data_IF_644331919011
#
_entry.id   IF_644331919011
#
_cell.length_a   1.000
_cell.length_b   1.000
_cell.length_c   1.000
_cell.angle_alpha   90.00
_cell.angle_beta   90.00
_cell.angle_gamma   90.00
#
_symmetry.space_group_name_H-M   'P 1'
#
loop_
_entity.id
_entity.type
_entity.pdbx_description
1 polymer ?
#
# COMPACT_ATOMS: atom_id res chain seq x y z
N UNK A 1 2.10 23.76 -8.07
CA UNK A 1 2.20 23.58 -6.68
C UNK A 1 2.15 21.90 -5.84
N UNK A 2 0.55 21.08 -6.82
CA UNK A 2 0.13 20.32 -6.29
C UNK A 2 1.25 19.25 -6.20
N UNK A 3 2.22 18.15 -7.26
CA UNK A 3 3.21 17.63 -7.08
C UNK A 3 3.79 17.42 -6.41
N UNK A 4 4.71 18.91 -5.35
CA UNK A 4 4.95 18.27 -4.18
C UNK A 4 4.51 18.00 -2.98
N UNK A 5 2.99 18.30 -3.00
CA UNK A 5 2.03 17.62 -1.91
C UNK A 5 1.96 15.88 -1.82
N UNK A 6 1.71 15.80 -3.49
CA UNK A 6 1.30 14.46 -3.90
C UNK A 6 2.73 13.56 -3.48
N UNK A 7 3.82 13.59 -3.60
CA UNK A 7 5.32 13.52 -2.94
C UNK A 7 4.96 12.85 -1.55
N UNK A 8 4.98 14.41 -0.56
CA UNK A 8 4.83 14.54 0.83
C UNK A 8 4.10 12.94 1.24
N UNK A 9 2.99 13.18 0.87
CA UNK A 9 1.85 12.29 0.62
C UNK A 9 2.44 10.78 0.63
N UNK A 10 3.34 10.56 -0.72
CA UNK A 10 4.00 9.06 -1.24
C UNK A 10 4.59 8.72 0.10
N UNK A 11 5.85 10.21 0.20
CA UNK A 11 7.26 9.78 1.61
C UNK A 11 6.60 9.39 2.79
N UNK A 12 5.45 10.11 3.33
CA UNK A 12 4.58 9.54 4.48
C UNK A 12 4.19 8.22 4.55
N UNK A 13 4.10 7.59 3.38
CA UNK A 13 3.31 6.33 3.16
C UNK A 13 4.54 5.71 3.40
N UNK A 14 5.58 5.74 2.59
CA UNK A 14 7.14 4.89 2.24
C UNK A 14 7.85 5.18 3.85
N UNK A 15 7.47 6.05 4.65
CA UNK A 15 8.47 6.28 5.56
C UNK A 15 7.47 5.11 6.34
N UNK A 16 6.51 5.42 6.97
CA UNK A 16 5.24 4.55 7.79
C UNK A 16 6.14 3.08 7.44
N UNK A 17 5.75 2.53 6.15
CA UNK A 17 6.34 1.43 5.27
C UNK A 17 7.09 0.77 6.57
N UNK A 18 8.75 1.67 6.18
CA UNK A 18 9.90 1.55 6.69
C UNK A 18 9.70 1.30 8.24
N UNK A 19 9.22 2.06 8.66
CA UNK A 19 9.30 1.92 10.24
C UNK A 19 8.57 1.11 10.62
N UNK A 20 7.54 0.88 10.47
CA UNK A 20 6.95 -0.49 10.28
C UNK A 20 7.80 -2.24 10.01
N UNK A 21 8.90 -1.84 9.02
CA UNK A 21 9.79 -3.04 8.89
C UNK A 21 10.80 -2.94 9.59
N UNK A 22 10.99 -1.99 10.36
CA UNK A 22 11.99 -1.82 11.75
C UNK A 22 11.33 -1.83 12.82
N UNK A 23 10.16 -2.26 13.03
CA UNK A 23 9.59 -3.00 13.97
C UNK A 23 10.45 -4.48 14.55
N UNK A 24 11.35 -4.77 15.12
CA UNK A 24 11.54 -6.05 15.54
C UNK A 24 11.53 -6.49 16.75
N UNK A 25 11.35 -7.90 17.58
CA UNK A 25 11.47 -9.03 17.03
C UNK A 25 9.77 -8.86 16.14
N UNK A 26 9.53 -9.68 15.06
CA UNK A 26 8.90 -9.48 13.99
C UNK A 26 8.74 -11.17 14.03
N UNK A 27 7.26 -11.94 14.15
CA UNK A 27 7.37 -13.67 13.98
C UNK A 27 7.54 -14.08 12.43
N UNK A 28 8.62 -14.43 12.06
CA UNK A 28 9.03 -15.00 10.55
C UNK A 28 9.76 -13.99 10.15
N UNK A 29 9.92 -13.18 10.22
CA UNK A 29 10.88 -12.10 9.81
C UNK A 29 12.70 -12.15 10.57
N UNK A 30 13.58 -12.12 10.35
CA UNK A 30 14.86 -12.46 10.90
C UNK A 30 14.85 -10.81 12.16
N UNK A 31 15.31 -10.96 12.86
CA UNK A 31 16.00 -9.82 13.87
C UNK A 31 17.39 -9.23 13.66
N UNK A 32 16.90 -8.21 12.98
CA UNK A 32 17.79 -7.06 13.03
C UNK A 32 19.17 -7.26 13.97
N UNK A 33 18.75 -7.77 15.32
CA UNK A 33 19.81 -7.42 16.50
C UNK A 33 20.65 -8.82 16.49
N UNK A 34 19.99 -9.87 15.63
CA UNK A 34 20.60 -11.16 16.13
C UNK A 34 21.63 -11.48 15.26
N UNK A 35 22.73 -10.96 15.61
CA UNK A 35 24.09 -10.64 15.10
C UNK A 35 24.77 -12.20 15.10
N UNK A 36 24.03 -13.47 15.23
CA UNK A 36 24.69 -14.79 15.26
C UNK A 36 24.15 -15.20 14.00
N UNK A 37 22.58 -14.91 13.79
CA UNK A 37 22.17 -15.77 12.43
C UNK A 37 22.80 -15.26 11.25
N UNK A 38 23.78 -16.27 10.76
CA UNK A 38 24.17 -15.88 8.98
C UNK A 38 22.73 -16.61 8.14
N UNK A 39 20.84 -15.89 8.44
CA UNK A 39 20.68 -15.88 7.94
C UNK A 39 20.02 -14.53 7.00
N UNK A 40 20.06 -14.04 5.85
CA UNK A 40 21.08 -12.91 5.23
C UNK A 40 20.14 -12.20 5.79
N UNK A 41 21.31 -10.67 5.83
CA UNK A 41 20.93 -9.33 5.55
C UNK A 41 20.47 -8.66 4.47
N UNK A 42 20.65 -9.69 3.66
CA UNK A 42 20.05 -9.68 2.78
C UNK A 42 18.44 -9.61 2.13
N UNK A 43 17.75 -9.80 3.38
CA UNK A 43 16.16 -9.57 3.68
C UNK A 43 15.82 -8.22 4.03
N UNK A 44 16.47 -7.26 5.05
CA UNK A 44 16.39 -6.48 5.44
C UNK A 44 16.37 -5.27 4.61
N UNK A 45 17.50 -4.90 4.49
CA UNK A 45 17.83 -4.23 3.33
C UNK A 45 17.56 -4.37 1.63
N UNK A 46 16.65 -5.26 1.18
CA UNK A 46 16.21 -5.63 0.53
C UNK A 46 14.80 -5.01 0.24
N UNK A 47 13.96 -5.34 1.39
CA UNK A 47 12.82 -4.94 1.60
C UNK A 47 12.35 -3.86 1.98
N UNK A 48 13.32 -2.90 2.60
CA UNK A 48 13.53 -1.50 2.87
C UNK A 48 13.94 -0.62 1.15
N UNK A 49 14.53 -1.64 0.45
CA UNK A 49 14.77 -0.90 -1.26
C UNK A 49 13.26 -0.85 -1.89
N UNK A 50 12.94 -2.23 -2.24
CA UNK A 50 11.45 -2.41 -2.50
C UNK A 50 10.11 -1.63 -2.24
N UNK A 51 10.40 -1.16 -0.37
CA UNK A 51 9.34 -0.29 -0.12
C UNK A 51 9.61 0.52 -0.72
N UNK A 52 11.00 1.56 -0.89
CA UNK A 52 11.25 2.87 -1.85
C UNK A 52 10.15 2.75 -3.27
N UNK A 53 10.67 1.72 -3.85
CA UNK A 53 9.72 1.48 -5.14
C UNK A 53 8.48 1.93 -5.26
N UNK A 54 7.40 1.96 -4.11
CA UNK A 54 6.29 2.35 -3.85
C UNK A 54 6.57 4.21 -4.76
N UNK A 55 7.24 4.82 -4.23
CA UNK A 55 6.94 6.14 -3.96
C UNK A 55 6.30 6.80 -5.42
N UNK A 56 7.11 6.45 -6.49
CA UNK A 56 6.23 7.04 -7.88
C UNK A 56 5.04 6.53 -8.11
N UNK A 57 4.64 5.33 -7.78
CA UNK A 57 3.08 4.94 -7.97
C UNK A 57 1.88 5.41 -6.86
N UNK A 58 2.69 5.96 -5.36
CA UNK A 58 2.26 6.21 -4.32
C UNK A 58 1.72 7.99 -5.31
N UNK A 59 2.95 8.41 -5.30
CA UNK A 59 2.58 9.99 -6.05
C UNK A 59 1.34 10.05 -6.94
N UNK A 60 1.70 9.29 -8.12
CA UNK A 60 0.83 9.13 -8.73
C UNK A 60 -0.76 8.57 -8.72
N UNK A 61 -0.75 7.64 -7.85
CA UNK A 61 -2.11 7.63 -6.90
C UNK A 61 -2.65 9.28 -6.19
N UNK A 62 -2.21 9.98 -5.50
CA UNK A 62 -2.49 10.83 -5.21
C UNK A 62 -2.78 12.07 -6.32
N UNK A 63 -1.68 12.04 -6.94
CA UNK A 63 -2.20 12.82 -8.19
C UNK A 63 -3.47 12.74 -9.01
N UNK A 64 -3.87 11.59 -9.21
CA UNK A 64 -5.08 10.74 -9.63
C UNK A 64 -6.22 11.09 -8.97
N UNK A 65 -5.90 10.98 -7.45
CA UNK A 65 -7.20 11.22 -6.57
C UNK A 65 -7.67 12.50 -6.65
N UNK A 66 -6.43 13.96 -6.29
CA UNK A 66 -6.39 14.99 -6.68
C UNK A 66 -7.62 15.43 -7.69
N UNK A 67 -7.26 15.49 -9.20
CA UNK A 67 -7.32 15.13 -10.19
C UNK A 67 -8.96 14.59 -10.56
N UNK A 68 -9.71 13.90 -9.75
CA UNK A 68 -10.79 13.65 -10.03
C UNK A 68 -11.36 14.28 -8.86
N UNK A 69 -11.32 14.30 -7.58
CA UNK A 69 -11.42 15.68 -6.83
C UNK A 69 -12.76 14.91 -6.05
N UNK A 70 -13.41 13.35 -6.14
CA UNK A 70 -14.30 12.27 -5.35
C UNK A 70 -14.28 11.48 -5.53
N UNK A 71 -14.42 10.74 -4.78
CA UNK A 71 -14.01 8.54 -4.50
C UNK A 71 -15.47 8.24 -5.17
N UNK A 72 -14.66 7.59 -6.56
CA UNK A 72 -15.52 7.17 -7.75
C UNK A 72 -15.54 5.84 -8.51
N UNK A 73 -16.25 4.78 -8.75
CA UNK A 73 -15.74 4.02 -9.87
C UNK A 73 -15.15 4.53 -10.84
N UNK A 74 -14.72 5.28 -11.14
CA UNK A 74 -13.38 5.75 -12.27
C UNK A 74 -12.09 6.05 -11.32
N UNK A 75 -12.00 6.64 -10.12
CA UNK A 75 -10.58 7.15 -9.69
C UNK A 75 -10.40 5.47 -9.12
N UNK A 76 -11.47 4.60 -8.40
CA UNK A 76 -11.17 3.47 -8.62
C UNK A 76 -10.22 2.30 -9.13
N UNK A 77 -11.02 2.35 -10.92
CA UNK A 77 -10.33 2.12 -11.46
C UNK A 77 -8.60 2.06 -11.97
N UNK A 78 -8.69 3.61 -12.29
CA UNK A 78 -7.37 4.48 -12.41
C UNK A 78 -6.47 3.53 -11.09
N UNK A 79 -6.56 4.26 -9.39
CA UNK A 79 -6.02 3.59 -8.90
C UNK A 79 -5.43 1.73 -8.81
N UNK A 80 -6.65 0.98 -9.35
CA UNK A 80 -6.26 -0.05 -9.69
C UNK A 80 -4.86 -0.53 -10.81
N UNK A 81 -5.05 0.48 -11.87
CA UNK A 81 -4.01 0.48 -12.96
C UNK A 81 -2.91 0.71 -12.46
N UNK A 82 -2.70 2.04 -11.76
CA UNK A 82 -1.17 2.83 -10.97
C UNK A 82 -0.74 1.61 -10.30
N UNK A 83 -1.92 0.79 -9.18
CA UNK A 83 -1.48 -0.50 -8.58
C UNK A 83 -0.84 -1.14 -9.14
N UNK A 84 -1.09 -1.53 -10.08
CA UNK A 84 -0.65 -2.80 -10.95
C UNK A 84 0.97 -2.51 -11.92
N UNK A 85 0.77 -1.60 -12.29
CA UNK A 85 2.19 -0.83 -12.74
C UNK A 85 3.22 -0.56 -11.37
N UNK A 86 2.78 -0.28 -10.72
CA UNK A 86 3.71 -0.31 -9.62
C UNK A 86 4.11 -1.36 -8.62
N UNK A 87 3.16 -2.25 -8.30
CA UNK A 87 3.73 -4.01 -8.50
C UNK A 87 4.43 -3.96 -9.22
N UNK A 88 4.36 -4.32 -10.48
CA UNK A 88 5.63 -4.63 -11.76
C UNK A 88 6.98 -3.93 -11.00
N UNK A 89 6.73 -2.19 -11.15
CA UNK A 89 8.54 -1.71 -10.43
C UNK A 89 8.62 -1.83 -9.13
N UNK A 90 7.44 -2.57 -8.42
CA UNK A 90 8.37 -2.89 -6.69
C UNK A 90 9.01 -4.57 -6.89
N UNK A 91 8.42 -5.54 -7.79
CA UNK A 91 8.67 -6.98 -8.37
C UNK A 91 10.32 -6.56 -8.58
N UNK A 92 10.54 -5.33 -9.94
CA UNK A 92 11.88 -5.71 -10.25
C UNK A 92 12.97 -4.95 -9.14
N UNK A 93 12.16 -4.52 -8.15
CA UNK A 93 13.05 -3.71 -6.56
C UNK A 93 13.07 -4.87 -5.80
N UNK A 94 13.21 -6.59 -5.93
CA UNK A 94 13.12 -7.29 -4.96
C UNK A 94 11.59 -7.86 -4.58
N UNK A 95 11.03 -7.21 -4.73
CA UNK A 95 9.52 -7.37 -4.51
C UNK A 95 8.70 -7.53 -2.84
N UNK A 96 8.05 -8.12 -2.33
CA UNK A 96 7.30 -7.60 -0.98
C UNK A 96 6.13 -6.45 -1.45
N UNK A 97 5.35 -6.51 -0.57
CA UNK A 97 4.70 -5.38 -0.01
C UNK A 97 3.46 -5.33 -1.10
N UNK A 98 2.53 -6.30 -1.88
CA UNK A 98 1.21 -6.16 -2.41
C UNK A 98 0.38 -5.56 -1.63
N UNK A 99 -0.01 -6.33 -0.21
CA UNK A 99 -0.37 -5.99 0.52
C UNK A 99 -0.42 -4.28 1.09
N UNK A 100 1.25 -3.94 1.22
CA UNK A 100 0.80 -3.15 1.72
C UNK A 100 0.96 -1.59 0.95
N UNK A 101 1.33 -1.78 -0.60
CA UNK A 101 0.65 -1.11 -1.78
C UNK A 101 -0.43 -1.10 -1.92
N UNK A 102 -0.96 -2.01 -1.47
CA UNK A 102 -2.88 -1.66 -1.79
C UNK A 102 -3.64 -0.77 -0.22
N UNK A 103 -3.02 -1.19 0.52
CA UNK A 103 -3.55 -0.57 1.83
C UNK A 103 -3.52 0.69 1.89
N UNK A 104 -1.90 1.09 1.54
CA UNK A 104 -1.41 2.46 1.40
C UNK A 104 -1.72 3.33 0.20
N UNK A 105 -1.80 2.60 -1.13
CA UNK A 105 -2.34 3.50 -1.77
C UNK A 105 -3.81 3.63 -1.80
N UNK A 106 -5.22 3.19 -1.14
CA UNK A 106 -6.17 3.82 -0.50
C UNK A 106 -6.14 5.12 0.48
N UNK A 107 -5.17 5.02 1.27
CA UNK A 107 -4.65 5.73 2.11
C UNK A 107 -4.26 7.29 1.79
N UNK A 108 -3.37 7.00 1.00
CA UNK A 108 -3.17 7.98 0.15
C UNK A 108 -4.11 8.72 -1.20
N UNK A 109 -4.49 7.77 -1.82
CA UNK A 109 -5.47 8.61 -2.24
C UNK A 109 -6.84 9.49 -1.34
N UNK A 110 -7.12 8.43 -0.60
CA UNK A 110 -7.91 9.18 0.32
C UNK A 110 -7.58 10.74 1.05
N UNK A 111 -6.60 10.98 1.38
CA UNK A 111 -5.94 11.82 2.38
C UNK A 111 -5.68 12.77 0.63
N UNK A 112 -5.20 12.09 0.10
CA UNK A 112 -5.07 13.62 -1.52
C UNK A 112 -7.01 13.84 -1.83
N UNK A 113 -7.63 13.60 -1.69
CA UNK A 113 -9.09 13.66 -1.45
C UNK A 113 -9.39 14.92 -0.01
N UNK A 114 -9.54 14.15 0.61
CA UNK A 114 -9.54 15.28 2.03
C UNK A 114 -8.37 15.75 2.45
N UNK A 115 -8.10 16.57 2.06
CA UNK A 115 -6.59 17.45 2.76
C UNK A 115 -7.12 18.00 4.22
N UNK A 116 -6.46 17.75 5.17
CA UNK A 116 -6.22 18.59 6.13
C UNK A 116 -7.93 18.30 7.19
N UNK A 117 -8.02 16.80 6.89
CA UNK A 117 -9.09 16.13 7.41
C UNK A 117 -8.28 14.82 8.44
N UNK A 118 -9.63 14.61 9.76
CA UNK A 118 -8.84 13.49 10.97
C UNK A 118 -8.28 12.07 9.94
N UNK A 119 -7.75 10.77 10.97
CA UNK A 119 -7.36 9.95 10.22
C UNK A 119 -8.78 9.09 10.14
N UNK A 120 -10.09 9.63 10.90
CA UNK A 120 -11.06 8.58 10.71
C UNK A 120 -12.09 9.39 9.53
N UNK A 121 -11.67 10.69 8.90
CA UNK A 121 -12.13 11.03 7.77
C UNK A 121 -11.62 10.13 6.78
N UNK A 122 -10.18 10.09 6.77
CA UNK A 122 -9.43 9.32 5.65
C UNK A 122 -9.70 7.87 5.46
N UNK A 123 -9.98 7.20 6.64
CA UNK A 123 -10.04 6.13 6.31
C UNK A 123 -11.69 5.93 5.74
N UNK A 124 -12.61 6.67 6.34
CA UNK A 124 -13.74 6.45 6.11
C UNK A 124 -13.89 6.39 4.61
N UNK A 125 -12.70 7.69 4.12
CA UNK A 125 -12.82 7.73 2.48
C UNK A 125 -12.50 6.56 1.62
N UNK A 126 -11.17 6.30 2.13
CA UNK A 126 -10.57 4.80 1.96
C UNK A 126 -11.91 3.56 1.86
N UNK A 127 -12.45 3.63 2.36
CA UNK A 127 -12.93 2.46 2.68
C UNK A 127 -14.07 2.48 1.26
N UNK A 128 -14.71 3.92 0.89
CA UNK A 128 -15.60 4.12 0.18
C UNK A 128 -14.88 3.79 -1.53
N UNK A 129 -13.88 4.05 -1.59
CA UNK A 129 -13.01 3.39 -2.55
C UNK A 129 -12.92 2.16 -2.39
N UNK A 130 -12.34 1.28 -1.37
CA UNK A 130 -12.44 -0.24 -1.66
C UNK A 130 -13.49 -0.52 -1.85
N UNK A 131 -14.85 -0.02 -1.73
CA UNK A 131 -15.93 -0.70 -2.25
C UNK A 131 -16.23 -0.76 -3.48
N UNK A 132 -15.94 0.10 -4.54
CA UNK A 132 -15.79 0.13 -5.56
C UNK A 132 -15.11 -1.52 -6.05
N UNK A 133 -15.47 -1.59 -7.36
CA UNK A 133 -15.33 -3.11 -8.09
C UNK A 133 -13.73 -2.45 -8.77
N UNK A 134 -12.93 -3.69 -8.86
CA UNK A 134 -12.19 -3.07 -10.16
C UNK A 134 -11.89 -4.07 -11.20
N UNK A 135 -12.68 -3.89 -12.29
CA UNK A 135 -12.71 -4.87 -13.53
C UNK A 135 -10.84 -5.10 -14.25
N UNK A 136 -10.61 -4.61 -13.91
CA UNK A 136 -9.04 -4.99 -14.52
C UNK A 136 -8.13 -5.94 -13.01
N UNK A 137 -8.59 -6.16 -12.48
CA UNK A 137 -7.90 -6.96 -11.18
C UNK A 137 -8.28 -8.49 -11.99
N UNK A 138 -6.68 -8.98 -11.40
CA UNK A 138 -6.57 -10.34 -12.38
C UNK A 138 -7.17 -11.23 -11.62
N UNK A 139 -7.83 -11.95 -12.57
CA UNK A 139 -8.87 -13.44 -11.91
C UNK A 139 -8.15 -14.48 -11.22
N UNK A 140 -6.88 -14.70 -11.47
CA UNK A 140 -6.05 -15.52 -10.54
C UNK A 140 -6.28 -15.06 -9.56
N UNK A 141 -6.67 -15.40 -7.96
CA UNK A 141 -6.13 -14.99 -6.53
C UNK A 141 -4.63 -15.10 -6.59
N UNK A 142 -4.71 -13.96 -5.52
CA UNK A 142 -2.83 -13.47 -5.09
C UNK A 142 -2.81 -14.81 -4.09
N UNK A 143 -1.23 -14.67 -3.66
CA UNK A 143 -0.73 -15.41 -2.58
C UNK A 143 -1.29 -15.19 -1.08
N UNK A 144 -1.39 -13.38 -1.03
CA UNK A 144 -2.13 -12.85 0.01
C UNK A 144 -4.03 -13.42 0.03
N UNK A 145 -4.26 -13.37 -0.69
CA UNK A 145 -5.68 -13.78 -0.91
C UNK A 145 -6.33 -15.40 -0.91
N UNK A 146 -4.86 -16.22 -1.07
CA UNK A 146 -5.22 -17.51 -1.41
C UNK A 146 -4.92 -17.91 0.31
N UNK A 147 -4.13 -17.26 0.94
CA UNK A 147 -3.97 -17.07 2.66
C UNK A 147 -4.46 -16.94 3.48
N UNK A 148 -5.67 -15.64 3.20
CA UNK A 148 -7.15 -14.91 3.89
C UNK A 148 -7.73 -16.58 3.60
N UNK A 149 -7.87 -16.27 2.69
CA UNK A 149 -9.32 -17.65 2.47
C UNK A 149 -9.07 -19.09 2.76
N UNK A 150 -7.50 -19.52 3.38
CA UNK A 150 -7.40 -20.92 3.78
C UNK A 150 -7.49 -20.62 5.33
N UNK A 151 -6.97 -19.71 6.40
CA UNK A 151 -7.34 -19.20 7.08
C UNK A 151 -7.89 -18.33 7.84
N UNK A 152 -8.62 -17.72 7.42
CA UNK A 152 -9.82 -17.13 7.50
C UNK A 152 -9.66 -15.73 8.16
N UNK A 153 -8.55 -14.97 7.69
CA UNK A 153 -8.41 -13.75 7.78
C UNK A 153 -9.03 -12.61 6.89
N UNK A 154 -9.29 -11.31 7.71
CA UNK A 154 -9.75 -10.48 6.10
C UNK A 154 -8.65 -10.21 5.43
N UNK A 155 -7.58 -10.07 5.89
CA UNK A 155 -6.49 -9.88 4.48
C UNK A 155 -6.50 -8.26 4.40
N UNK A 156 -5.57 -7.69 3.16
CA UNK A 156 -5.47 -6.25 3.06
C UNK A 156 -6.63 -5.74 2.04
N UNK A 157 -7.39 -6.51 1.32
CA UNK A 157 -8.94 -6.09 1.34
C UNK A 157 -10.37 -5.84 1.69
N UNK A 158 -10.17 -7.07 3.04
CA UNK A 158 -11.14 -7.71 4.02
C UNK A 158 -10.96 -5.67 4.75
N UNK A 159 -9.57 -5.82 5.33
CA UNK A 159 -9.32 -4.55 5.82
C UNK A 159 -9.71 -3.13 5.57
N UNK A 160 -9.48 -2.71 4.04
CA UNK A 160 -9.99 -1.30 3.91
C UNK A 160 -11.68 -1.51 3.24
N UNK A 161 -12.02 -2.53 3.45
CA UNK A 161 -13.91 -2.62 3.33
C UNK A 161 -14.13 -2.56 4.53
N UNK A 162 -13.83 -3.03 5.49
CA UNK A 162 -13.55 -2.39 6.89
C UNK A 162 -13.33 -1.24 7.44
N UNK A 163 -12.45 -0.58 6.84
CA UNK A 163 -11.72 0.88 6.83
C UNK A 163 -10.84 0.82 8.18
N UNK A 164 -10.35 -0.31 8.37
CA UNK A 164 -9.07 -0.42 8.78
C UNK A 164 -9.25 -0.26 10.61
N UNK A 165 -10.64 -1.23 10.82
CA UNK A 165 -10.02 -1.12 12.15
C UNK A 165 -9.29 -1.12 13.54
#
# INVERSE_FOLDING_TARGET
>A
MTGREDEKLARAAVGALTGQLALAPKPGLPDPRDLGARAPLRDHGALRWSAKALAPGLTAMAAAARRTGEPTAQLRAELGAIGRCTEHTVGLAGGGHRGALWTLGFLVAAAALTPGTTAAEVTATARGLAAFPDRGAPRRPSRGSTISARYGAAGARGEARAGFP
#
